data_IF_282334962533
#
_entry.id   IF_282334962533
#
_cell.length_a   1.000
_cell.length_b   1.000
_cell.length_c   1.000
_cell.angle_alpha   90.00
_cell.angle_beta   90.00
_cell.angle_gamma   90.00
#
_symmetry.space_group_name_H-M   'P 1'
#
loop_
_entity.id
_entity.type
_entity.pdbx_description
1 polymer ?
#
# COMPACT_ATOMS: atom_id res chain seq x y z
N UNK A 1 14.67 -5.92 1.99
CA UNK A 1 13.50 -6.17 3.20
C UNK A 1 12.05 -5.73 2.81
N UNK A 2 10.85 -6.12 1.93
CA UNK A 2 10.10 -5.35 2.30
C UNK A 2 8.67 -5.35 3.72
N UNK A 3 8.17 -4.35 3.36
CA UNK A 3 7.32 -4.21 4.88
C UNK A 3 5.92 -3.87 4.14
N UNK A 4 4.81 -3.96 4.55
CA UNK A 4 3.79 -3.97 5.05
C UNK A 4 3.64 -3.15 5.58
N UNK A 5 3.13 -1.57 4.91
CA UNK A 5 2.58 0.22 5.51
C UNK A 5 0.73 0.22 5.53
N UNK A 6 0.17 -0.37 4.54
CA UNK A 6 -1.12 -0.15 4.45
C UNK A 6 -2.03 -1.66 4.19
N UNK A 7 -2.99 -1.72 4.87
CA UNK A 7 -4.10 -2.59 4.15
C UNK A 7 -5.31 -1.95 3.96
N UNK A 8 -5.81 -2.01 2.89
CA UNK A 8 -7.32 -1.96 2.56
C UNK A 8 -8.02 -3.21 1.93
N UNK A 9 -9.79 -3.41 1.75
CA UNK A 9 -10.57 -4.34 1.57
C UNK A 9 -10.77 -3.35 -0.06
N UNK A 10 -10.75 -2.19 0.17
CA UNK A 10 -10.95 -1.32 -1.58
C UNK A 10 -10.10 -1.04 -1.95
N UNK A 11 -9.90 -1.94 -3.55
CA UNK A 11 -8.60 -2.03 -4.69
C UNK A 11 -8.27 -0.22 -4.71
N UNK A 12 -9.64 0.82 -4.67
CA UNK A 12 -9.10 2.05 -5.34
C UNK A 12 -8.80 2.58 -4.46
N UNK A 13 -8.66 2.54 -3.23
CA UNK A 13 -7.81 3.12 -2.50
C UNK A 13 -6.60 2.84 -2.63
N UNK A 14 -6.04 1.71 -2.15
CA UNK A 14 -4.79 0.81 -2.93
C UNK A 14 -4.28 1.62 -4.05
N UNK A 15 -4.91 1.54 -5.16
CA UNK A 15 -4.13 2.14 -6.38
C UNK A 15 -4.40 3.57 -6.27
N UNK A 16 -5.10 4.61 -5.62
CA UNK A 16 -4.66 5.86 -5.62
C UNK A 16 -3.03 6.00 -4.38
N UNK A 17 -3.18 5.26 -3.62
CA UNK A 17 -1.80 5.22 -2.56
C UNK A 17 -0.78 4.39 -3.42
N UNK A 18 -0.84 3.89 -4.51
CA UNK A 18 0.15 2.95 -5.37
C UNK A 18 1.09 4.35 -5.57
N UNK A 19 0.13 5.27 -6.53
CA UNK A 19 0.50 6.08 -7.27
C UNK A 19 1.06 7.13 -7.11
N UNK A 20 0.17 7.40 -5.96
CA UNK A 20 0.82 8.81 -5.28
C UNK A 20 2.62 7.93 -4.70
N UNK A 21 2.84 6.98 -4.09
CA UNK A 21 4.19 7.28 -3.92
C UNK A 21 4.91 6.67 -4.79
N UNK A 22 4.54 5.99 -5.94
CA UNK A 22 5.20 5.93 -7.46
C UNK A 22 5.14 6.83 -7.99
N UNK A 23 4.21 7.94 -7.82
CA UNK A 23 5.03 9.40 -8.59
C UNK A 23 6.10 10.20 -7.55
N UNK A 24 6.25 9.78 -6.58
CA UNK A 24 7.32 10.10 -5.35
C UNK A 24 8.60 9.48 -5.67
N UNK A 25 8.44 8.84 -6.48
CA UNK A 25 10.00 7.60 -6.85
C UNK A 25 9.76 6.35 -5.79
N UNK A 26 8.97 6.26 -5.11
CA UNK A 26 9.05 4.94 -4.06
C UNK A 26 8.57 4.00 -4.61
N UNK A 27 9.32 2.80 -4.94
CA UNK A 27 8.76 1.71 -5.15
C UNK A 27 8.15 0.96 -4.63
N UNK A 28 6.60 0.47 -4.87
CA UNK A 28 5.38 -0.37 -4.09
C UNK A 28 5.31 -1.46 -4.83
N UNK A 29 4.98 -2.21 -4.14
CA UNK A 29 4.43 -3.61 -4.81
C UNK A 29 3.01 -3.98 -3.97
N UNK A 30 2.47 -4.17 -4.89
CA UNK A 30 0.46 -4.49 -3.97
C UNK A 30 0.10 -5.94 -4.04
N UNK A 31 -0.17 -6.35 -3.17
CA UNK A 31 -0.56 -8.07 -3.16
C UNK A 31 -2.12 -8.26 -2.30
N UNK A 32 -2.37 -8.63 -3.57
CA UNK A 32 -4.15 -9.35 -3.29
C UNK A 32 -3.64 -10.54 -2.01
N UNK A 33 -4.31 -10.61 -1.03
CA UNK A 33 -4.82 -11.51 0.04
C UNK A 33 -5.90 -12.31 -0.29
N UNK A 34 -6.47 -13.24 -1.04
CA UNK A 34 -7.67 -13.60 -1.01
C UNK A 34 -7.49 -14.65 0.13
N UNK A 35 -8.46 -14.67 1.36
CA UNK A 35 -9.15 -15.66 2.16
C UNK A 35 -9.94 -16.62 1.62
N UNK A 36 -9.73 -17.93 1.89
CA UNK A 36 -10.48 -18.79 0.73
C UNK A 36 -11.78 -19.01 1.79
N UNK A 37 -12.32 -17.72 3.12
CA UNK A 37 -13.59 -18.38 4.04
C UNK A 37 -14.47 -17.24 3.82
N UNK A 38 -14.16 -15.99 3.47
CA UNK A 38 -15.04 -14.91 3.34
C UNK A 38 -14.80 -14.49 1.91
N UNK A 39 -15.50 -13.69 1.18
CA UNK A 39 -15.39 -13.05 0.17
C UNK A 39 -15.17 -11.26 0.43
N UNK A 40 -14.13 -11.38 1.32
CA UNK A 40 -13.52 -10.14 1.52
C UNK A 40 -11.87 -9.98 0.84
N UNK A 41 -11.78 -9.42 -0.04
CA UNK A 41 -10.55 -8.98 -0.73
C UNK A 41 -9.57 -8.26 -0.33
N UNK A 42 -8.80 -8.89 0.36
CA UNK A 42 -7.46 -8.07 1.05
C UNK A 42 -6.72 -7.58 0.47
N UNK A 43 -5.86 -6.37 0.15
CA UNK A 43 -5.15 -6.02 -0.45
C UNK A 43 -4.19 -5.07 0.64
N UNK A 44 -2.69 -5.97 0.93
CA UNK A 44 -1.20 -5.39 1.16
C UNK A 44 -0.54 -4.38 0.42
N UNK A 45 -0.26 -3.09 0.83
CA UNK A 45 0.56 -2.05 -0.09
C UNK A 45 1.63 -2.62 1.03
N UNK A 46 3.05 -2.59 0.18
CA UNK A 46 4.58 -3.15 0.39
C UNK A 46 5.68 -1.62 -0.12
N UNK A 47 6.58 -1.70 0.67
CA UNK A 47 7.23 -0.71 -0.14
C UNK A 47 8.83 -1.40 0.78
N UNK A 48 10.13 -1.29 0.12
CA UNK A 48 11.45 -1.37 0.46
C UNK A 48 10.98 -0.64 1.84
N UNK A 49 12.18 -1.56 3.18
CA UNK A 49 12.23 -1.01 4.27
C UNK A 49 13.19 0.05 4.54
N UNK A 50 13.85 0.77 3.73
CA UNK A 50 14.64 1.89 3.52
C UNK A 50 13.20 3.25 3.20
N UNK A 51 12.10 3.05 2.56
CA UNK A 51 11.37 4.16 2.06
C UNK A 51 10.30 4.12 3.25
N UNK A 52 10.21 2.75 4.29
CA UNK A 52 8.86 2.94 5.16
C UNK A 52 8.56 4.40 5.36
N UNK A 53 10.06 5.29 6.05
CA UNK A 53 9.44 6.13 6.91
C UNK A 53 9.11 7.80 6.04
N UNK A 54 9.59 7.60 4.36
CA UNK A 54 9.03 8.44 3.43
C UNK A 54 7.40 8.11 3.23
N UNK A 55 7.60 6.73 2.69
CA UNK A 55 5.78 6.74 2.19
C UNK A 55 5.01 6.76 3.30
N UNK A 56 5.11 6.68 4.91
CA UNK A 56 4.28 7.10 5.86
C UNK A 56 4.09 8.85 5.95
N UNK A 57 5.39 9.62 5.69
CA UNK A 57 5.14 10.60 5.48
C UNK A 57 4.00 11.53 4.59
N UNK A 58 4.19 10.32 3.31
CA UNK A 58 3.37 11.04 2.18
C UNK A 58 1.74 10.97 2.11
N UNK A 59 1.57 9.28 2.78
CA UNK A 59 0.59 8.91 3.77
C UNK A 59 -0.37 10.24 4.52
N UNK A 60 0.39 10.85 5.14
CA UNK A 60 -0.20 11.82 6.48
C UNK A 60 -0.91 12.70 5.12
N UNK A 61 0.74 13.32 4.70
CA UNK A 61 0.14 14.16 3.97
C UNK A 61 -1.01 14.24 3.07
N UNK A 62 -0.78 13.15 2.25
CA UNK A 62 -2.63 12.88 1.64
C UNK A 62 -3.30 12.71 2.44
N UNK A 63 -3.83 12.49 3.61
CA UNK A 63 -4.84 12.58 4.04
C UNK A 63 -5.52 11.14 3.63
N UNK A 64 -5.29 10.33 3.56
CA UNK A 64 -5.61 9.08 2.83
C UNK A 64 -6.08 7.95 4.12
#
# INVERSE_FOLDING_TARGET
MWTVIYIAQKKEGVKRLQALLEQHGIIVRVRKMAKAEEEQECYEVLVPAGEVSQAHDLIFDADI
#
